data_IF_148270752898
#
_entry.id   IF_148270752898
#
_cell.length_a   1.000
_cell.length_b   1.000
_cell.length_c   1.000
_cell.angle_alpha   90.00
_cell.angle_beta   90.00
_cell.angle_gamma   90.00
#
_symmetry.space_group_name_H-M   'P 1'
#
loop_
_entity.id
_entity.type
_entity.pdbx_description
1 polymer ?
#
# COMPACT_ATOMS: atom_id res chain seq x y z
N UNK A 1 -22.47 4.58 -12.85
CA UNK A 1 -21.94 3.18 -12.57
C UNK A 1 -20.42 3.75 -11.47
N UNK A 2 -19.69 3.67 -10.69
CA UNK A 2 -18.42 4.13 -9.73
C UNK A 2 -17.63 3.36 -10.34
N UNK A 3 -16.65 4.23 -10.84
CA UNK A 3 -15.61 3.78 -11.19
C UNK A 3 -14.59 3.38 -9.70
N UNK A 4 -13.69 2.81 -10.03
CA UNK A 4 -12.74 2.53 -9.07
C UNK A 4 -11.76 1.93 -9.07
N UNK A 5 -10.51 2.58 -8.16
CA UNK A 5 -8.70 1.20 -8.49
C UNK A 5 -9.22 0.24 -7.55
N UNK A 6 -8.30 -0.71 -8.15
CA UNK A 6 -7.80 -1.81 -7.04
C UNK A 6 -6.67 -2.21 -7.50
N UNK A 7 -6.12 -2.32 -6.29
CA UNK A 7 -4.63 -2.29 -6.18
C UNK A 7 -3.73 -3.20 -5.50
N UNK A 8 -3.25 -4.40 -6.10
CA UNK A 8 -2.42 -5.41 -5.73
C UNK A 8 -0.99 -5.32 -5.47
N UNK A 9 -1.00 -5.15 -3.91
CA UNK A 9 -0.01 -4.76 -3.51
C UNK A 9 1.83 -5.90 -3.36
N UNK A 10 0.98 -7.17 -3.31
CA UNK A 10 1.80 -8.33 -3.50
C UNK A 10 2.33 -8.23 -5.18
N UNK A 11 1.86 -7.57 -6.35
CA UNK A 11 2.31 -7.30 -7.89
C UNK A 11 3.19 -6.26 -7.56
N UNK A 12 3.20 -5.46 -6.59
CA UNK A 12 3.90 -4.33 -6.98
C UNK A 12 5.73 -4.57 -6.81
N UNK A 13 6.53 -4.25 -8.19
CA UNK A 13 7.76 -4.42 -8.07
C UNK A 13 8.58 -3.46 -7.76
N UNK A 14 8.00 -2.09 -7.73
CA UNK A 14 8.37 -0.47 -7.07
C UNK A 14 9.21 -0.36 -8.61
N UNK A 15 8.85 -0.09 -10.02
CA UNK A 15 9.56 0.47 -11.13
C UNK A 15 8.99 1.78 -11.12
N UNK A 16 8.50 2.37 -10.36
CA UNK A 16 7.61 3.84 -10.79
C UNK A 16 7.36 4.05 -11.77
N UNK A 17 6.68 3.13 -13.06
CA UNK A 17 5.78 3.28 -14.24
C UNK A 17 4.39 4.23 -13.72
N UNK A 18 4.19 4.25 -12.75
CA UNK A 18 3.14 4.93 -12.43
C UNK A 18 2.67 6.37 -12.45
N UNK A 19 3.87 6.65 -11.76
CA UNK A 19 4.57 8.11 -11.11
C UNK A 19 4.76 8.99 -12.80
N UNK A 20 5.44 8.17 -13.28
CA UNK A 20 6.29 9.09 -14.40
C UNK A 20 5.28 8.79 -15.62
N UNK A 21 4.26 8.05 -15.85
CA UNK A 21 3.25 8.33 -16.98
C UNK A 21 1.97 9.25 -16.32
N UNK A 22 1.91 9.35 -14.86
CA UNK A 22 1.20 10.75 -14.93
C UNK A 22 1.89 11.87 -15.26
N UNK A 23 3.32 12.48 -14.63
CA UNK A 23 3.60 12.67 -15.17
C UNK A 23 4.06 13.43 -16.58
N UNK A 24 4.08 12.22 -17.33
CA UNK A 24 4.22 12.07 -18.66
C UNK A 24 2.89 12.97 -19.43
N UNK A 25 2.12 12.68 -18.94
CA UNK A 25 0.38 12.79 -18.98
C UNK A 25 0.18 14.39 -18.55
N UNK A 26 0.80 14.79 -17.72
CA UNK A 26 0.35 16.10 -16.94
C UNK A 26 0.94 17.43 -17.01
N UNK A 27 2.10 16.58 -17.22
CA UNK A 27 3.62 18.04 -16.89
C UNK A 27 3.44 18.66 -18.16
N UNK A 28 4.09 20.11 -18.22
CA UNK A 28 3.34 20.83 -19.77
C UNK A 28 2.20 20.56 -20.69
N UNK A 29 1.36 19.66 -19.75
CA UNK A 29 -0.11 19.65 -20.67
C UNK A 29 -1.20 19.97 -20.10
N UNK A 30 -1.32 21.01 -20.71
CA UNK A 30 -3.19 21.81 -20.13
C UNK A 30 -4.27 20.95 -20.25
N UNK A 31 -5.36 20.61 -19.29
CA UNK A 31 -6.24 19.66 -20.13
C UNK A 31 -7.65 20.55 -19.35
N UNK A 32 -7.77 21.78 -19.33
CA UNK A 32 -8.66 22.50 -18.59
C UNK A 32 -10.02 22.06 -19.20
N UNK A 33 -11.38 21.59 -18.86
CA UNK A 33 -11.44 22.06 -17.34
C UNK A 33 -11.08 21.02 -16.19
N UNK A 34 -10.52 19.95 -16.55
CA UNK A 34 -10.39 18.27 -15.58
C UNK A 34 -9.05 19.08 -15.21
N UNK A 35 -8.12 19.53 -15.63
CA UNK A 35 -6.70 19.86 -14.53
C UNK A 35 -5.77 20.96 -15.51
N UNK A 36 -5.36 22.13 -14.53
CA UNK A 36 -3.83 22.63 -14.95
C UNK A 36 -3.11 21.73 -15.24
N UNK A 37 -1.18 21.89 -15.95
CA UNK A 37 -0.20 21.54 -15.95
C UNK A 37 0.06 21.07 -14.73
N UNK A 38 0.63 19.65 -14.56
CA UNK A 38 1.26 19.28 -12.86
C UNK A 38 2.94 20.20 -12.97
N UNK A 39 3.03 20.27 -11.84
CA UNK A 39 4.69 20.92 -11.74
C UNK A 39 5.52 19.49 -11.83
N UNK A 40 6.44 20.16 -12.55
CA UNK A 40 8.02 18.66 -12.52
C UNK A 40 8.27 18.37 -11.33
N UNK A 41 8.24 18.43 -10.32
CA UNK A 41 8.77 18.39 -9.07
C UNK A 41 7.89 18.63 -7.99
N UNK A 42 8.41 17.59 -6.86
CA UNK A 42 6.90 17.95 -5.81
C UNK A 42 5.95 17.03 -5.65
N UNK A 43 5.52 17.43 -6.55
CA UNK A 43 3.48 17.13 -6.48
C UNK A 43 3.94 15.41 -7.42
N UNK A 44 3.60 14.31 -6.79
CA UNK A 44 3.15 12.85 -7.12
C UNK A 44 1.41 12.92 -6.77
N UNK A 45 0.63 12.92 -8.00
CA UNK A 45 -1.04 12.95 -7.83
C UNK A 45 -1.00 11.47 -7.54
N UNK A 46 0.34 10.36 -8.32
CA UNK A 46 -0.19 8.62 -7.95
C UNK A 46 1.39 8.85 -6.85
N UNK A 47 1.74 8.42 -5.96
CA UNK A 47 2.71 8.26 -4.85
C UNK A 47 3.16 7.00 -4.93
N UNK A 48 3.66 6.59 -5.31
CA UNK A 48 4.77 4.97 -4.89
C UNK A 48 5.32 5.14 -3.39
N UNK A 49 4.94 4.33 -2.68
CA UNK A 49 5.24 4.54 -1.22
C UNK A 49 6.11 3.21 -0.77
N UNK A 50 7.49 3.08 -0.83
CA UNK A 50 8.39 2.48 -0.56
C UNK A 50 8.31 1.59 1.26
N UNK A 51 7.92 0.61 1.59
CA UNK A 51 8.15 0.12 2.98
C UNK A 51 8.87 -0.73 2.91
N UNK A 52 10.01 -0.38 3.85
CA UNK A 52 10.77 -1.57 4.23
C UNK A 52 10.73 -2.49 5.85
N UNK A 53 11.01 -3.92 5.70
CA UNK A 53 10.49 -4.26 7.00
C UNK A 53 11.54 -5.68 7.33
N UNK A 54 12.02 -5.50 8.57
CA UNK A 54 13.16 -6.02 9.07
C UNK A 54 14.51 -5.83 9.19
N UNK A 55 15.26 -6.32 9.41
CA UNK A 55 16.73 -5.62 9.23
C UNK A 55 17.65 -6.90 8.66
N UNK A 56 18.79 -6.80 8.01
CA UNK A 56 19.89 -7.68 7.42
C UNK A 56 20.11 -8.91 8.66
N UNK A 57 20.12 -10.03 8.31
CA UNK A 57 19.63 -10.62 6.54
C UNK A 57 18.50 -10.81 6.46
N UNK A 58 17.23 -10.62 7.04
CA UNK A 58 15.73 -11.14 6.96
C UNK A 58 15.39 -10.03 7.35
N UNK A 59 15.02 -8.90 5.33
CA UNK A 59 14.49 -8.04 5.32
C UNK A 59 13.66 -8.52 4.22
N UNK A 60 12.29 -7.75 4.15
CA UNK A 60 11.43 -7.60 2.99
C UNK A 60 10.68 -6.31 2.68
N UNK A 61 10.67 -6.02 1.72
CA UNK A 61 9.98 -5.14 0.74
C UNK A 61 9.24 -4.76 0.39
N UNK A 62 7.95 -3.80 0.34
CA UNK A 62 7.01 -3.73 -0.29
C UNK A 62 6.55 -2.65 -0.80
N UNK A 63 5.66 -2.11 -1.96
CA UNK A 63 5.33 -0.70 -2.36
C UNK A 63 3.70 -0.53 -2.88
N UNK A 64 3.56 0.40 -1.87
CA UNK A 64 1.85 0.92 -1.66
C UNK A 64 1.96 2.25 -2.95
N UNK A 65 1.57 1.50 -3.94
CA UNK A 65 0.75 2.82 -4.42
C UNK A 65 -0.37 3.88 -3.70
N UNK A 66 -0.21 5.17 -3.66
CA UNK A 66 -0.90 5.94 -3.28
C UNK A 66 -1.55 7.15 -4.11
N UNK A 67 -2.90 7.74 -4.20
CA UNK A 67 -3.26 8.54 -5.07
C UNK A 67 -5.13 9.11 -4.69
N UNK A 68 -5.26 9.49 -4.61
CA UNK A 68 -6.29 10.46 -4.86
C UNK A 68 -7.91 9.04 -4.21
N UNK A 69 -8.18 8.88 -3.29
CA UNK A 69 -9.29 7.85 -2.69
C UNK A 69 -10.41 8.07 -3.79
N UNK A 70 -10.65 9.06 -4.34
CA UNK A 70 -11.64 9.78 -5.01
C UNK A 70 -13.24 9.58 -4.06
N UNK A 71 -12.87 9.63 -2.90
CA UNK A 71 -13.95 8.63 -1.63
C UNK A 71 -15.64 9.33 -1.48
N UNK A 72 -16.19 8.34 -1.51
CA UNK A 72 -17.66 8.56 -1.41
C UNK A 72 -18.64 9.70 -0.46
N UNK A 73 -17.37 9.36 0.84
CA UNK A 73 -17.78 11.02 1.65
C UNK A 73 -16.77 11.78 1.41
N UNK A 74 -16.16 12.87 0.17
CA UNK A 74 -15.34 13.32 -0.14
C UNK A 74 -15.34 14.33 1.37
N UNK A 75 -14.53 14.92 2.15
CA UNK A 75 -14.66 15.44 3.34
C UNK A 75 -13.42 17.19 2.04
N UNK A 76 -12.75 16.71 1.50
CA UNK A 76 -12.35 17.51 0.29
C UNK A 76 -13.40 18.65 -0.18
N UNK A 77 -14.39 18.17 -0.71
CA UNK A 77 -15.40 18.92 -1.45
C UNK A 77 -16.50 19.47 -0.50
N UNK A 78 -16.78 19.29 0.81
CA UNK A 78 -17.16 19.66 2.02
C UNK A 78 -17.11 21.00 2.32
N UNK A 79 -15.31 21.26 2.39
CA UNK A 79 -14.19 21.64 2.67
C UNK A 79 -14.43 22.66 1.82
N UNK A 80 -14.72 23.07 0.57
CA UNK A 80 -14.63 24.32 -0.31
C UNK A 80 -15.34 25.03 -0.23
N UNK A 81 -15.20 25.73 0.27
CA UNK A 81 -15.72 27.28 0.18
C UNK A 81 -16.65 27.42 -1.22
N UNK A 82 -15.93 27.47 -2.61
CA UNK A 82 -15.97 28.09 -3.41
C UNK A 82 -16.86 26.52 -4.37
N UNK A 83 -17.01 25.89 -3.75
CA UNK A 83 -17.35 24.29 -4.53
C UNK A 83 -16.78 24.04 -5.47
N UNK A 84 -15.96 24.21 -5.89
CA UNK A 84 -14.39 24.54 -6.71
C UNK A 84 -14.16 22.61 -7.29
N UNK A 85 -14.37 21.58 -6.06
CA UNK A 85 -14.36 20.35 -5.82
C UNK A 85 -15.86 19.31 -5.72
N UNK A 86 -15.89 19.24 -6.99
CA UNK A 86 -17.36 18.49 -7.43
C UNK A 86 -16.83 16.64 -7.90
N UNK A 87 -18.25 15.92 -7.56
CA UNK A 87 -18.32 14.53 -7.81
C UNK A 87 -18.59 14.50 -9.85
N UNK A 88 -18.04 13.60 -10.28
CA UNK A 88 -18.68 13.26 -11.30
C UNK A 88 -19.45 12.42 -11.48
N UNK A 89 -20.47 12.03 -12.65
CA UNK A 89 -21.65 11.28 -12.64
C UNK A 89 -21.12 9.10 -12.55
N UNK A 90 -19.11 8.82 -12.95
CA UNK A 90 -18.73 8.18 -12.83
C UNK A 90 -18.14 7.80 -11.38
N UNK A 91 -18.10 8.72 -10.55
CA UNK A 91 -17.58 8.66 -9.45
C UNK A 91 -16.26 9.32 -9.23
N UNK A 92 -15.72 9.65 -10.04
CA UNK A 92 -13.84 10.54 -9.62
C UNK A 92 -14.51 11.98 -9.09
N UNK A 93 -13.81 12.22 -7.84
CA UNK A 93 -14.09 13.44 -7.30
C UNK A 93 -13.04 14.30 -8.03
N UNK A 94 -13.43 15.63 -8.48
CA UNK A 94 -12.36 16.46 -9.49
C UNK A 94 -12.35 17.92 -8.62
N UNK A 95 -10.78 18.86 -9.07
CA UNK A 95 -11.20 19.69 -8.61
C UNK A 95 -11.40 20.56 -9.51
N UNK A 96 -12.27 21.89 -10.20
CA UNK A 96 -12.23 22.64 -10.87
C UNK A 96 -11.26 23.61 -11.08
N UNK A 97 -10.14 23.71 -12.41
CA UNK A 97 -9.08 24.70 -11.83
C UNK A 97 -9.73 26.19 -12.19
N UNK A 98 -10.69 26.24 -12.74
CA UNK A 98 -11.10 27.52 -12.80
C UNK A 98 -11.75 28.28 -11.53
N UNK A 99 -12.34 27.38 -10.85
CA UNK A 99 -13.14 27.84 -9.87
C UNK A 99 -11.98 27.61 -8.31
N UNK A 100 -10.82 27.33 -8.72
CA UNK A 100 -10.28 27.29 -7.28
C UNK A 100 -9.55 28.40 -7.22
N UNK A 101 -9.37 28.96 -5.60
CA UNK A 101 -9.17 30.13 -5.35
C UNK A 101 -8.22 30.16 -4.54
N UNK A 102 -7.04 29.19 -4.12
CA UNK A 102 -6.08 28.42 -3.52
C UNK A 102 -6.71 28.67 -2.23
N UNK A 103 -7.52 28.36 -1.56
CA UNK A 103 -7.94 28.96 0.14
C UNK A 103 -6.92 27.51 0.48
N UNK A 104 -6.49 26.59 0.27
CA UNK A 104 -5.72 25.33 0.48
C UNK A 104 -6.87 24.43 1.56
N UNK A 105 -7.87 25.05 2.10
CA UNK A 105 -8.83 24.48 3.34
C UNK A 105 -9.27 22.25 2.56
N UNK A 106 -9.23 22.62 1.71
CA UNK A 106 -9.24 20.84 0.99
C UNK A 106 -7.81 20.32 1.21
N UNK A 107 -6.44 20.75 1.39
CA UNK A 107 -5.70 19.61 1.31
C UNK A 107 -5.83 19.63 2.97
N UNK A 108 -6.08 20.05 3.96
CA UNK A 108 -6.12 20.28 5.40
C UNK A 108 -7.56 19.05 6.09
N UNK A 109 -8.22 19.29 4.92
CA UNK A 109 -9.44 18.50 5.34
C UNK A 109 -9.17 16.43 4.68
N UNK A 110 -8.01 16.81 3.71
CA UNK A 110 -8.17 15.34 2.95
C UNK A 110 -6.88 14.27 4.15
N UNK A 111 -7.66 13.04 4.48
CA UNK A 111 -6.60 12.47 5.39
C UNK A 111 -6.20 11.54 4.90
N UNK A 112 -5.82 11.47 3.18
CA UNK A 112 -4.89 10.95 2.61
C UNK A 112 -3.36 11.17 2.04
N UNK A 113 -3.14 12.87 2.28
CA UNK A 113 -2.09 13.72 1.50
C UNK A 113 -2.58 13.92 0.10
N UNK A 114 -3.63 13.54 -0.20
CA UNK A 114 -3.54 13.02 -1.93
C UNK A 114 -4.24 14.63 -2.80
N UNK A 115 -3.89 15.54 -2.07
CA UNK A 115 -4.24 17.15 -2.54
C UNK A 115 -3.11 17.86 -2.21
N UNK A 116 -2.42 18.30 -3.54
CA UNK A 116 -1.06 19.05 -3.46
C UNK A 116 -1.58 20.40 -3.88
N UNK A 117 -0.86 21.53 -3.42
CA UNK A 117 -0.83 23.24 -3.84
C UNK A 117 0.15 23.33 -4.47
N UNK A 118 -0.17 24.06 -5.67
CA UNK A 118 0.53 24.41 -7.20
C UNK A 118 0.98 25.54 -6.73
N UNK A 119 2.25 26.31 -6.30
CA UNK A 119 2.19 27.22 -5.53
C UNK A 119 2.38 28.46 -7.11
N UNK A 120 2.89 27.87 -8.48
CA UNK A 120 3.11 28.43 -9.22
C UNK A 120 1.64 29.26 -9.83
N UNK A 121 0.81 28.40 -10.15
CA UNK A 121 -0.95 28.76 -10.83
C UNK A 121 -1.67 28.97 -9.44
N UNK A 122 -0.87 28.91 -8.30
CA UNK A 122 -2.18 29.53 -6.93
C UNK A 122 -3.57 28.26 -6.70
N UNK A 123 -3.80 27.50 -7.16
CA UNK A 123 -4.45 26.05 -7.60
C UNK A 123 -4.19 24.96 -6.33
N UNK A 124 -5.16 23.92 -5.89
CA UNK A 124 -5.36 22.68 -5.46
C UNK A 124 -5.20 21.91 -6.69
N UNK A 125 -4.34 21.17 -6.80
CA UNK A 125 -4.51 19.48 -7.86
C UNK A 125 -4.21 18.36 -7.04
N UNK A 126 -4.48 17.89 -8.06
CA UNK A 126 -4.38 15.85 -7.22
C UNK A 126 -5.16 15.07 -8.09
N UNK A 127 -4.91 13.91 -8.37
CA UNK A 127 -5.38 12.81 -9.22
C UNK A 127 -6.47 13.26 -9.45
N UNK A 128 -7.10 13.10 -10.78
CA UNK A 128 -8.57 13.33 -11.99
C UNK A 128 -8.55 12.00 -12.23
N UNK A 129 -8.43 11.04 -11.86
CA UNK A 129 -8.47 9.73 -12.49
C UNK A 129 -8.42 9.70 -14.63
N UNK A 130 -7.51 10.49 -14.56
CA UNK A 130 -7.47 10.62 -15.84
C UNK A 130 -8.87 10.64 -16.68
N UNK A 131 -10.02 11.25 -16.18
CA UNK A 131 -10.94 11.82 -16.63
C UNK A 131 -10.98 12.35 -18.08
N UNK A 132 -9.91 12.95 -18.46
CA UNK A 132 -9.97 13.77 -19.85
C UNK A 132 -9.87 12.58 -21.03
N UNK A 133 -9.10 11.30 -20.33
CA UNK A 133 -8.74 10.57 -21.12
C UNK A 133 -10.04 9.51 -21.25
N UNK A 134 -10.95 9.40 -20.02
CA UNK A 134 -12.33 8.59 -20.42
C UNK A 134 -13.01 9.05 -20.68
N UNK A 135 -13.15 10.68 -21.08
CA UNK A 135 -13.91 11.16 -22.05
C UNK A 135 -13.95 10.67 -22.97
N UNK A 136 -12.45 11.07 -23.82
CA UNK A 136 -11.83 10.90 -24.60
C UNK A 136 -12.04 9.48 -25.40
N UNK A 137 -12.71 8.40 -24.69
CA UNK A 137 -12.83 7.04 -25.35
C UNK A 137 -11.64 6.15 -24.57
N UNK A 138 -10.67 6.60 -24.32
CA UNK A 138 -10.15 5.94 -23.27
C UNK A 138 -10.40 4.73 -22.29
N UNK A 139 -9.95 3.78 -21.95
CA UNK A 139 -11.03 3.04 -20.97
C UNK A 139 -10.45 2.83 -19.52
N UNK A 140 -8.74 3.22 -19.82
CA UNK A 140 -7.52 3.01 -18.56
C UNK A 140 -7.24 4.40 -18.35
N UNK A 141 -6.97 4.78 -16.87
CA UNK A 141 -6.01 5.60 -16.68
C UNK A 141 -4.55 5.51 -16.43
N UNK A 142 -3.51 6.20 -17.21
CA UNK A 142 -2.35 6.21 -17.51
C UNK A 142 -1.60 4.99 -16.57
N UNK A 143 -1.53 5.79 -15.19
CA UNK A 143 -0.92 4.63 -14.18
C UNK A 143 -1.16 3.00 -14.36
N UNK A 144 -2.89 2.80 -15.15
CA UNK A 144 -2.90 1.59 -15.18
C UNK A 144 -2.63 1.06 -16.04
N UNK A 145 -2.64 1.45 -17.18
CA UNK A 145 -2.08 1.31 -18.41
C UNK A 145 -0.82 1.24 -18.72
N UNK A 146 -0.07 2.01 -17.71
CA UNK A 146 1.97 1.74 -17.75
C UNK A 146 2.41 0.31 -16.91
N UNK A 147 1.41 -0.28 -16.12
CA UNK A 147 1.61 -0.94 -14.91
C UNK A 147 2.53 -2.71 -15.52
N UNK A 148 3.81 -3.11 -15.61
CA UNK A 148 4.03 -3.94 -16.48
C UNK A 148 3.42 -5.16 -15.45
N UNK A 149 2.71 -5.10 -14.19
CA UNK A 149 2.69 -6.00 -13.15
C UNK A 149 1.31 -6.57 -13.40
N UNK A 150 0.57 -5.64 -13.31
CA UNK A 150 -1.20 -5.30 -13.38
C UNK A 150 -1.38 -5.88 -11.98
N UNK A 151 -0.35 -4.92 -11.06
CA UNK A 151 -0.86 -4.47 -9.68
C UNK A 151 -1.92 -3.16 -9.60
N UNK A 152 -1.97 -2.45 -10.44
CA UNK A 152 -3.02 -1.51 -10.86
C UNK A 152 -3.92 -1.97 -11.46
N UNK A 153 -5.42 -1.70 -11.41
CA UNK A 153 -6.42 -2.10 -11.84
C UNK A 153 -7.28 -1.05 -11.84
N UNK A 154 -8.59 -0.77 -12.75
CA UNK A 154 -9.60 0.53 -12.70
C UNK A 154 -10.45 -0.12 -13.19
N UNK A 155 -11.74 0.24 -13.12
CA UNK A 155 -12.92 -0.39 -13.97
C UNK A 155 -14.05 0.14 -13.18
N UNK A 156 -15.23 -0.30 -13.51
CA UNK A 156 -16.49 -0.22 -12.56
C UNK A 156 -16.26 -1.15 -11.41
N UNK A 157 -17.24 -0.43 -10.49
CA UNK A 157 -17.12 -1.02 -9.22
C UNK A 157 -18.24 -2.66 -9.31
N UNK A 158 -19.03 -2.39 -9.97
CA UNK A 158 -19.85 -3.57 -10.37
C UNK A 158 -19.47 -4.69 -10.67
N UNK A 159 -18.01 -4.81 -11.75
CA UNK A 159 -17.37 -5.81 -12.12
C UNK A 159 -15.95 -5.78 -11.50
N UNK A 160 -15.60 -5.16 -10.49
CA UNK A 160 -14.53 -5.74 -9.70
C UNK A 160 -14.69 -6.29 -8.29
N UNK A 161 -15.85 -6.23 -8.09
CA UNK A 161 -16.14 -7.18 -6.56
C UNK A 161 -15.26 -8.28 -6.27
N UNK A 162 -14.80 -9.19 -7.13
CA UNK A 162 -14.10 -10.51 -6.94
C UNK A 162 -13.23 -10.13 -6.18
N UNK A 163 -12.58 -8.65 -6.40
CA UNK A 163 -11.51 -7.91 -5.80
C UNK A 163 -11.61 -7.55 -4.90
N UNK A 164 -12.67 -6.81 -4.76
CA UNK A 164 -12.93 -5.60 -3.39
C UNK A 164 -13.42 -6.48 -2.14
N UNK A 165 -14.75 -7.50 -2.48
CA UNK A 165 -14.53 -8.76 -1.08
C UNK A 165 -13.35 -8.91 -0.05
N UNK A 166 -12.18 -9.07 -0.83
CA UNK A 166 -10.84 -9.41 0.24
C UNK A 166 -9.63 -8.39 -0.16
N UNK A 167 -10.18 -7.08 -0.15
CA UNK A 167 -9.91 -5.68 -0.01
C UNK A 167 -9.84 -5.40 1.39
N UNK A 168 -9.04 -4.06 1.57
CA UNK A 168 -9.53 -3.21 2.62
C UNK A 168 -8.85 -1.87 1.54
N UNK A 169 -9.12 -0.50 2.31
CA UNK A 169 -9.44 0.89 2.38
C UNK A 169 -8.45 1.43 3.07
N UNK A 170 -7.61 2.60 2.55
CA UNK A 170 -7.03 3.55 3.61
C UNK A 170 -7.77 4.12 4.73
N UNK A 171 -7.41 4.12 6.01
CA UNK A 171 -8.06 5.00 7.01
C UNK A 171 -9.68 4.84 7.03
N UNK A 172 -10.19 3.44 6.78
CA UNK A 172 -11.52 2.98 7.27
C UNK A 172 -12.47 4.08 8.19
N UNK A 173 -11.62 4.23 9.95
CA UNK A 173 -12.09 4.93 10.98
C UNK A 173 -12.28 6.26 10.22
N UNK A 174 -12.44 6.91 9.10
CA UNK A 174 -12.76 8.30 8.43
C UNK A 174 -13.99 8.77 8.23
N UNK A 175 -14.70 7.47 8.04
CA UNK A 175 -15.84 7.14 7.51
C UNK A 175 -16.06 7.67 5.84
N UNK A 176 -14.76 7.99 5.39
CA UNK A 176 -15.25 8.81 3.97
C UNK A 176 -15.20 7.72 2.65
N UNK A 177 -15.62 6.50 3.08
CA UNK A 177 -15.52 5.27 1.95
C UNK A 177 -14.90 5.39 0.76
N UNK A 178 -13.52 5.29 0.61
CA UNK A 178 -12.84 5.24 -0.28
C UNK A 178 -13.33 4.39 -1.49
N UNK A 179 -12.46 4.60 -2.93
CA UNK A 179 -13.05 3.72 -3.77
C UNK A 179 -11.64 3.46 -4.38
N UNK A 180 -10.89 3.43 -3.61
CA UNK A 180 -9.20 2.65 -3.92
C UNK A 180 -8.81 1.57 -3.13
N UNK A 181 -9.29 0.22 -3.46
CA UNK A 181 -9.60 -0.65 -2.72
C UNK A 181 -7.57 -1.58 -2.86
N UNK A 182 -7.11 -2.09 -1.68
CA UNK A 182 -5.77 -2.47 -1.73
C UNK A 182 -6.13 -3.89 -1.04
N UNK A 183 -5.29 -5.25 -1.94
CA UNK A 183 -4.83 -6.27 -1.21
C UNK A 183 -3.50 -6.71 -1.30
N UNK A 184 -3.28 -7.64 -0.32
CA UNK A 184 -2.08 -8.42 -0.04
C UNK A 184 -1.11 -7.01 0.61
N UNK A 185 -1.54 -6.45 0.88
CA UNK A 185 -0.48 -5.79 2.32
C UNK A 185 -0.27 -7.03 2.90
N UNK A 186 1.25 -6.54 2.84
CA UNK A 186 1.90 -8.08 4.03
C UNK A 186 2.06 -6.96 5.31
N UNK A 187 1.66 -8.12 6.65
CA UNK A 187 1.13 -8.06 8.10
C UNK A 187 2.81 -7.68 8.57
N UNK A 188 2.90 -7.94 10.00
CA UNK A 188 4.30 -8.37 10.08
C UNK A 188 4.82 -9.72 10.46
N UNK A 189 5.96 -9.56 10.16
CA UNK A 189 6.73 -10.96 10.16
C UNK A 189 7.55 -10.76 11.86
N UNK A 190 7.94 -12.21 11.90
CA UNK A 190 8.99 -13.01 12.71
C UNK A 190 9.87 -13.58 12.15
N UNK A 191 11.21 -13.71 11.70
CA UNK A 191 12.22 -14.69 11.04
C UNK A 191 13.52 -14.78 11.61
N UNK A 192 14.21 -15.65 11.42
CA UNK A 192 15.25 -16.23 12.15
C UNK A 192 15.76 -17.43 11.59
N UNK A 193 17.15 -17.69 11.48
CA UNK A 193 17.73 -19.37 11.04
C UNK A 193 17.83 -20.11 12.09
N UNK A 194 17.74 -21.23 12.26
CA UNK A 194 17.95 -22.47 12.88
C UNK A 194 19.22 -23.26 12.50
N UNK A 195 20.54 -23.42 13.63
CA UNK A 195 21.68 -24.15 13.14
C UNK A 195 21.87 -25.26 14.11
N UNK A 196 22.67 -25.93 13.95
CA UNK A 196 23.41 -26.91 14.94
C UNK A 196 25.16 -26.33 14.89
N UNK A 197 25.49 -25.59 16.10
CA UNK A 197 26.58 -25.49 16.38
C UNK A 197 27.43 -26.53 16.47
N UNK A 198 27.51 -27.67 16.72
CA UNK A 198 28.18 -28.71 16.57
C UNK A 198 29.03 -29.10 15.36
N UNK A 199 27.81 -29.51 14.15
CA UNK A 199 28.24 -29.95 12.93
C UNK A 199 28.46 -28.74 12.16
N UNK A 200 28.13 -27.59 12.44
CA UNK A 200 28.42 -25.88 11.94
C UNK A 200 26.85 -26.26 10.61
N UNK A 201 25.92 -26.72 10.84
CA UNK A 201 24.87 -26.97 9.89
C UNK A 201 23.50 -26.36 10.18
N UNK A 202 23.21 -26.45 9.07
CA UNK A 202 21.07 -25.47 9.59
C UNK A 202 20.60 -26.50 9.88
N UNK A 203 19.40 -26.34 10.56
CA UNK A 203 18.54 -27.35 10.88
C UNK A 203 17.01 -27.21 10.36
N UNK A 204 16.87 -28.42 9.28
CA UNK A 204 16.11 -28.40 8.13
C UNK A 204 15.00 -29.06 8.89
N UNK A 205 13.69 -28.08 8.52
CA UNK A 205 12.16 -29.03 9.14
C UNK A 205 11.85 -28.65 10.41
N UNK A 206 12.92 -27.99 11.26
CA UNK A 206 12.41 -27.92 12.17
C UNK A 206 11.21 -26.91 12.57
N UNK A 207 10.56 -27.18 13.51
CA UNK A 207 9.06 -26.48 13.75
C UNK A 207 9.17 -25.30 14.79
N UNK A 208 8.63 -24.13 14.33
CA UNK A 208 8.50 -22.65 14.72
C UNK A 208 7.18 -22.46 15.27
N UNK A 209 6.89 -22.09 16.12
CA UNK A 209 5.14 -22.03 16.81
C UNK A 209 5.59 -20.58 16.71
N UNK A 210 4.43 -19.30 16.66
CA UNK A 210 4.28 -18.48 17.40
C UNK A 210 2.77 -17.87 17.79
N UNK A 211 2.77 -17.92 19.10
CA UNK A 211 1.61 -17.61 20.07
C UNK A 211 1.52 -16.27 20.61
N UNK A 212 0.42 -15.56 20.11
CA UNK A 212 -0.29 -13.98 20.83
C UNK A 212 -1.46 -14.81 20.94
N UNK A 213 -1.89 -14.16 22.29
CA UNK A 213 -3.32 -14.59 22.71
C UNK A 213 -4.54 -15.87 22.81
N UNK A 214 -3.90 -16.80 22.07
CA UNK A 214 -4.45 -18.12 21.94
C UNK A 214 -4.32 -18.71 20.63
N UNK A 215 -4.22 -17.97 19.87
CA UNK A 215 -3.86 -17.91 18.25
C UNK A 215 -2.45 -18.49 17.91
N UNK A 216 -2.47 -19.47 17.12
CA UNK A 216 -0.71 -20.07 16.91
C UNK A 216 -0.76 -19.79 15.44
N UNK A 217 0.27 -19.37 14.99
CA UNK A 217 0.94 -19.42 13.73
C UNK A 217 2.21 -20.93 13.74
N UNK A 218 2.20 -21.38 12.66
CA UNK A 218 3.06 -22.67 12.86
C UNK A 218 3.83 -22.59 11.34
N UNK A 219 5.09 -22.07 11.57
CA UNK A 219 5.65 -23.16 9.85
C UNK A 219 7.08 -23.97 10.36
N UNK A 220 7.85 -24.37 9.47
CA UNK A 220 9.01 -25.08 9.42
C UNK A 220 10.36 -24.41 9.09
N UNK A 221 11.67 -24.71 9.19
CA UNK A 221 12.61 -24.19 8.71
C UNK A 221 12.94 -24.74 7.26
N UNK A 222 13.48 -23.97 6.48
CA UNK A 222 13.17 -23.88 4.88
C UNK A 222 14.90 -24.76 4.68
N UNK A 223 15.27 -25.19 3.64
CA UNK A 223 16.95 -25.81 3.29
C UNK A 223 18.07 -24.99 3.58
N UNK A 224 17.85 -24.29 4.19
CA UNK A 224 18.62 -22.87 4.54
C UNK A 224 18.71 -22.54 6.02
N UNK A 225 18.00 -23.34 7.20
CA UNK A 225 17.24 -23.15 8.23
C UNK A 225 16.52 -21.95 8.58
N UNK A 226 15.68 -21.54 7.40
CA UNK A 226 15.51 -20.20 7.56
C UNK A 226 13.63 -20.38 7.65
N UNK A 227 13.52 -19.35 8.62
CA UNK A 227 11.76 -19.46 8.71
C UNK A 227 11.21 -18.26 8.54
N UNK A 228 10.09 -18.18 8.27
CA UNK A 228 9.04 -16.58 8.29
C UNK A 228 8.12 -17.09 8.62
N UNK A 229 7.67 -16.54 9.61
CA UNK A 229 6.03 -16.36 10.04
C UNK A 229 5.40 -14.92 9.98
N UNK A 230 4.70 -14.81 8.66
CA UNK A 230 4.97 -13.91 7.96
C UNK A 230 3.01 -13.34 8.26
N UNK A 231 2.19 -12.50 8.15
CA UNK A 231 1.00 -11.86 7.93
C UNK A 231 0.45 -11.52 9.22
N UNK A 232 1.51 -11.97 10.37
CA UNK A 232 1.20 -11.88 12.29
C UNK A 232 0.21 -10.53 12.32
N UNK A 233 -0.30 -10.46 13.08
CA UNK A 233 -1.16 -9.01 13.50
C UNK A 233 -0.22 -8.68 14.69
N UNK A 234 -0.58 -7.61 14.39
CA UNK A 234 0.70 -6.86 15.40
C UNK A 234 0.24 -6.91 17.03
N UNK A 235 1.25 -7.16 17.58
CA UNK A 235 1.20 -7.95 19.06
C UNK A 235 2.00 -8.82 19.72
N UNK A 236 2.39 -9.01 20.59
CA UNK A 236 3.63 -9.48 21.62
C UNK A 236 3.52 -10.98 21.12
N UNK A 237 4.70 -11.88 20.61
CA UNK A 237 4.31 -13.56 20.84
C UNK A 237 5.16 -14.22 21.15
N UNK A 238 4.93 -15.28 21.98
CA UNK A 238 5.77 -16.21 22.52
C UNK A 238 6.19 -17.23 21.31
N UNK A 239 7.54 -16.89 20.80
CA UNK A 239 8.10 -18.20 19.71
C UNK A 239 8.54 -19.30 20.13
N UNK A 240 7.98 -20.30 20.12
CA UNK A 240 9.13 -21.90 20.58
C UNK A 240 9.58 -22.89 18.94
N UNK A 241 10.70 -23.12 19.63
CA UNK A 241 11.55 -23.56 18.05
C UNK A 241 11.90 -25.50 18.52
N UNK A 242 11.49 -26.13 18.00
CA UNK A 242 11.58 -27.57 18.27
C UNK A 242 12.24 -28.30 16.66
N UNK A 243 13.21 -29.01 17.48
CA UNK A 243 13.75 -30.18 16.69
C UNK A 243 14.30 -31.38 16.74
N UNK A 244 13.90 -32.56 16.30
CA UNK A 244 14.34 -33.78 16.60
C UNK A 244 15.53 -33.82 17.08
N UNK A 245 15.88 -34.62 18.02
CA UNK A 245 17.13 -34.23 18.63
C UNK A 245 17.89 -33.43 19.44
N UNK A 246 17.79 -32.50 19.74
CA UNK A 246 17.37 -31.07 19.78
C UNK A 246 16.59 -30.56 20.70
N UNK A 247 17.04 -29.94 21.74
CA UNK A 247 16.89 -28.79 23.15
C UNK A 247 15.42 -28.11 22.20
N UNK A 248 14.67 -27.80 23.01
CA UNK A 248 13.81 -26.55 22.26
C UNK A 248 14.38 -25.32 22.82
N UNK A 249 13.85 -24.42 22.25
CA UNK A 249 13.93 -23.18 22.28
C UNK A 249 12.99 -21.89 22.32
N UNK A 250 12.40 -20.97 23.32
CA UNK A 250 11.97 -20.00 23.76
C UNK A 250 12.45 -18.54 23.60
N UNK A 251 11.46 -17.78 22.63
CA UNK A 251 11.48 -16.29 22.51
C UNK A 251 10.17 -15.88 23.21
N UNK A 252 10.17 -15.34 24.32
CA UNK A 252 9.24 -15.05 25.03
C UNK A 252 9.19 -13.37 24.41
N UNK A 253 7.47 -12.85 24.42
CA UNK A 253 6.76 -11.53 24.47
C UNK A 253 7.67 -10.94 23.26
N UNK A 254 7.96 -11.77 22.15
CA UNK A 254 9.15 -11.01 21.04
C UNK A 254 7.35 -9.91 20.22
N UNK A 255 7.86 -8.46 20.25
CA UNK A 255 7.26 -7.46 19.96
C UNK A 255 6.99 -7.85 18.44
N UNK A 256 6.17 -8.05 18.09
CA UNK A 256 5.85 -7.63 16.45
C UNK A 256 5.27 -6.39 16.07
N UNK A 257 4.88 -5.54 16.68
CA UNK A 257 4.45 -4.11 16.17
C UNK A 257 4.90 -3.65 15.18
N UNK A 258 6.38 -4.54 15.28
CA UNK A 258 7.36 -4.17 14.34
C UNK A 258 7.94 -5.80 14.01
N UNK A 259 8.49 -6.00 12.41
CA UNK A 259 8.98 -6.81 11.73
C UNK A 259 10.26 -6.99 12.76
N UNK A 260 10.33 -8.61 12.99
CA UNK A 260 11.65 -8.81 13.42
C UNK A 260 12.27 -9.81 13.05
N UNK A 261 13.47 -9.70 13.01
CA UNK A 261 14.69 -10.45 12.83
C UNK A 261 15.20 -11.59 14.16
N UNK A 262 15.05 -12.41 14.49
CA UNK A 262 15.41 -13.08 15.71
C UNK A 262 17.19 -13.94 15.30
N UNK A 263 17.41 -13.51 14.64
CA UNK A 263 19.03 -13.48 13.88
C UNK A 263 19.60 -14.89 13.58
N UNK A 264 20.19 -15.70 14.19
CA UNK A 264 20.97 -16.92 13.85
C UNK A 264 20.87 -17.77 15.11
N UNK A 265 20.03 -18.84 15.43
CA UNK A 265 19.72 -18.96 16.69
C UNK A 265 20.03 -20.51 16.46
N UNK A 266 21.17 -20.98 17.61
CA UNK A 266 22.04 -22.42 17.85
C UNK A 266 20.74 -22.69 18.52
N UNK A 267 20.87 -24.11 18.37
CA UNK A 267 19.90 -25.02 18.80
C UNK A 267 20.90 -26.09 19.54
N UNK A 268 21.05 -26.59 21.01
CA UNK A 268 21.62 -27.14 21.79
C UNK A 268 20.88 -29.03 21.45
N UNK A 269 22.18 -29.88 21.06
CA UNK A 269 21.65 -31.35 20.80
C UNK A 269 21.22 -31.58 22.62
N UNK A 270 20.62 -32.56 22.58
CA UNK A 270 19.96 -33.96 23.54
C UNK A 270 20.99 -34.37 24.02
#
# INVERSE_FOLDING_TARGET
MSKVFCIDVAKCNGCYNCQLACKDEHVGNDWAPYARPQPEIGQFWIKVKENVGGTIPKVKIHYISQLCNHCENATCMKACGKNAIYRREDGLVIIDPEKCDGCKACITACPYEAIYFNEELGISQKCTGCAHLLDNGYKLPRCVEACPTDALMFGEESEMQDFIVGATVRRPETGNHPKVYYRNIPGKFIAGTVYDPIEKEVVIGARIRATNGGKTVEVRSDEYGDFWLKDLAQGKYDVVIEAPGFEYKVFENVDATKDVNLGDIPLARK
#
